data_IF_506751015314
#
_entry.id   IF_506751015314
#
_cell.length_a   1.000
_cell.length_b   1.000
_cell.length_c   1.000
_cell.angle_alpha   90.00
_cell.angle_beta   90.00
_cell.angle_gamma   90.00
#
_symmetry.space_group_name_H-M   'P 1'
#
loop_
_entity.id
_entity.type
_entity.pdbx_description
1 polymer ?
#
# COMPACT_ATOMS: atom_id res chain seq x y z
N UNK A 1 5.29 -7.04 7.65
CA UNK A 1 3.65 -7.27 6.74
C UNK A 1 4.37 -8.75 6.26
N UNK A 2 3.51 -10.12 6.74
CA UNK A 2 3.83 -11.34 6.13
C UNK A 2 3.55 -11.18 4.44
N UNK A 3 2.63 -10.06 4.12
CA UNK A 3 2.28 -10.42 2.68
C UNK A 3 3.60 -9.25 1.33
N UNK A 4 4.64 -8.91 2.61
CA UNK A 4 6.14 -8.08 1.74
C UNK A 4 6.90 -8.64 2.44
N UNK A 5 6.79 -10.43 2.96
CA UNK A 5 8.73 -11.08 2.80
C UNK A 5 8.79 -11.45 1.32
N UNK A 6 10.24 -11.96 0.76
CA UNK A 6 10.85 -12.35 -0.02
C UNK A 6 10.08 -14.05 -0.19
N UNK A 7 9.50 -14.00 -1.20
CA UNK A 7 8.82 -15.31 -1.52
C UNK A 7 7.20 -15.44 -0.64
N UNK A 8 6.44 -14.38 -0.41
CA UNK A 8 5.36 -14.36 -0.29
C UNK A 8 4.87 -13.16 -0.05
N UNK A 9 5.55 -12.08 -1.77
CA UNK A 9 4.64 -11.32 -1.70
C UNK A 9 3.76 -11.35 -2.63
N UNK A 10 2.68 -10.82 -2.55
CA UNK A 10 1.69 -10.61 -3.06
C UNK A 10 1.43 -8.89 -3.46
N UNK A 11 1.52 -8.34 -4.80
CA UNK A 11 1.55 -6.89 -5.34
C UNK A 11 0.60 -6.44 -4.75
N UNK A 12 0.08 -5.08 -3.93
CA UNK A 12 -0.64 -4.40 -3.71
C UNK A 12 -0.13 -3.36 -3.15
N UNK A 13 -0.94 -2.20 -3.60
CA UNK A 13 -1.33 -0.63 -3.19
C UNK A 13 -2.07 -0.54 -1.90
N UNK A 14 -1.40 -0.55 -0.52
CA UNK A 14 -1.79 0.72 0.08
C UNK A 14 -2.97 1.46 0.49
N UNK A 15 -4.18 1.71 0.05
CA UNK A 15 -4.68 2.57 0.14
C UNK A 15 -5.31 3.05 1.31
N UNK A 16 -4.70 2.77 2.35
CA UNK A 16 -5.77 2.88 3.91
C UNK A 16 -5.02 2.08 4.75
N UNK A 17 -4.82 3.01 6.03
CA UNK A 17 -4.48 1.82 7.15
C UNK A 17 -5.14 2.33 8.35
N UNK A 18 -5.53 1.25 9.52
CA UNK A 18 -5.82 1.46 10.51
C UNK A 18 -7.31 1.37 10.39
N UNK A 19 -8.12 1.09 9.49
CA UNK A 19 -9.26 1.44 9.12
C UNK A 19 -10.42 0.49 10.24
N UNK A 20 -11.23 1.09 10.98
CA UNK A 20 -11.89 0.61 11.58
C UNK A 20 -13.17 -0.38 11.28
N UNK A 21 -13.57 -1.50 11.96
CA UNK A 21 -14.34 -2.16 11.44
C UNK A 21 -15.74 -1.52 10.98
N UNK A 22 -16.06 -0.78 11.57
CA UNK A 22 -17.50 0.20 11.55
C UNK A 22 -17.31 1.32 10.24
N UNK A 23 -16.38 1.76 9.62
CA UNK A 23 -15.92 2.15 9.14
C UNK A 23 -15.39 1.25 7.51
N UNK A 24 -15.50 0.24 7.76
CA UNK A 24 -14.86 -0.89 6.47
C UNK A 24 -15.45 -0.91 5.36
N UNK A 25 -16.98 -1.08 5.28
CA UNK A 25 -17.53 -0.96 4.11
C UNK A 25 -18.01 0.13 3.38
N UNK A 26 -17.59 1.21 4.22
CA UNK A 26 -18.06 2.63 3.88
C UNK A 26 -16.00 2.68 2.61
N UNK A 27 -14.80 2.59 3.29
CA UNK A 27 -13.73 2.56 2.67
C UNK A 27 -13.90 1.62 1.62
N UNK A 28 -13.95 0.64 1.80
CA UNK A 28 -14.14 -0.32 0.51
C UNK A 28 -15.37 0.17 -0.73
N UNK A 29 -16.44 0.59 -0.65
CA UNK A 29 -17.19 1.67 -1.21
C UNK A 29 -16.68 3.02 -2.18
N UNK A 30 -15.74 3.45 -1.78
CA UNK A 30 -14.94 4.76 -1.74
C UNK A 30 -13.52 4.27 -2.86
N UNK A 31 -12.98 2.90 -1.92
CA UNK A 31 -11.77 2.59 -2.77
C UNK A 31 -11.78 1.81 -4.72
N UNK A 32 -13.10 1.25 -4.62
CA UNK A 32 -13.43 0.66 -5.20
C UNK A 32 -13.68 0.70 -6.51
N UNK A 33 -14.09 2.07 -6.47
CA UNK A 33 -14.17 3.41 -7.49
C UNK A 33 -13.31 4.31 -7.92
N UNK A 34 -12.53 3.72 -8.81
CA UNK A 34 -12.49 3.59 -10.40
C UNK A 34 -12.67 1.71 -10.16
N UNK A 35 -12.94 1.04 -10.52
CA UNK A 35 -12.84 0.02 -10.12
C UNK A 35 -11.55 -0.43 -10.79
N UNK A 36 -10.90 -0.22 -11.91
CA UNK A 36 -9.33 -0.05 -12.38
C UNK A 36 -8.66 1.44 -12.29
N UNK A 37 -7.63 1.26 -11.67
CA UNK A 37 -6.77 2.25 -11.54
C UNK A 37 -5.54 2.12 -12.28
N UNK A 38 -5.43 2.55 -13.65
CA UNK A 38 -3.99 2.48 -14.22
C UNK A 38 -3.16 3.76 -13.81
N UNK A 39 -1.82 2.99 -13.22
CA UNK A 39 -0.54 3.25 -13.09
C UNK A 39 0.40 2.75 -13.40
N UNK A 40 1.64 3.80 -13.10
CA UNK A 40 3.13 2.94 -13.73
C UNK A 40 3.96 3.55 -12.15
N UNK A 41 4.99 2.45 -12.10
CA UNK A 41 5.97 2.82 -10.66
C UNK A 41 6.71 4.31 -11.48
N UNK A 42 7.19 5.10 -10.61
CA UNK A 42 7.34 6.25 -10.99
C UNK A 42 9.10 6.49 -10.20
N UNK A 43 9.53 5.36 -9.47
CA UNK A 43 10.68 5.56 -8.71
C UNK A 43 10.53 4.34 -7.75
N UNK A 44 11.82 3.73 -7.01
CA UNK A 44 11.73 2.90 -6.04
C UNK A 44 12.80 3.77 -4.58
N UNK A 45 11.85 3.29 -3.60
CA UNK A 45 12.32 4.16 -1.90
C UNK A 45 12.65 2.94 -1.46
N UNK A 46 13.47 2.62 -0.30
CA UNK A 46 13.65 1.72 0.90
C UNK A 46 12.95 2.79 1.78
N UNK A 47 11.77 2.32 2.59
CA UNK A 47 10.87 3.49 3.68
C UNK A 47 11.80 2.67 5.11
N UNK A 48 12.60 3.23 5.77
CA UNK A 48 12.86 2.52 7.36
C UNK A 48 11.36 3.58 8.38
N UNK A 49 10.78 2.41 8.81
CA UNK A 49 9.61 3.06 9.80
C UNK A 49 10.35 3.21 11.31
N UNK A 50 11.21 2.44 11.46
CA UNK A 50 11.95 2.92 12.91
C UNK A 50 12.32 4.11 13.06
N UNK A 51 13.15 5.01 11.80
CA UNK A 51 14.44 6.45 11.48
C UNK A 51 13.38 7.25 11.09
N UNK A 52 12.00 6.53 10.69
CA UNK A 52 10.88 7.79 9.24
C UNK A 52 11.77 8.17 8.15
N UNK A 53 13.16 7.54 7.93
CA UNK A 53 14.14 7.71 6.61
C UNK A 53 13.64 6.97 5.21
N UNK A 54 14.05 7.80 3.67
CA UNK A 54 13.87 7.15 2.35
C UNK A 54 14.91 7.25 2.39
N UNK A 55 15.37 6.21 1.21
CA UNK A 55 16.62 6.18 0.84
C UNK A 55 16.17 5.45 -0.63
N UNK A 56 16.28 6.17 -1.66
CA UNK A 56 15.88 6.00 -3.18
C UNK A 56 17.20 4.81 -3.76
N UNK A 57 16.21 3.85 -4.36
CA UNK A 57 16.74 2.67 -4.88
C UNK A 57 16.69 3.39 -6.60
N UNK A 58 17.76 3.38 -6.97
CA UNK A 58 17.67 3.70 -8.13
C UNK A 58 18.36 4.94 -8.86
#
# INVERSE_FOLDING_TARGET
>A
MANSLPGQWTAHVTLARRVGGHQLGRALRIAGRPSRIDGRFAGLRRWDGNTRAEYLLG
#
